data_IF_742258898451
#
_entry.id   IF_742258898451
#
_cell.length_a   1.000
_cell.length_b   1.000
_cell.length_c   1.000
_cell.angle_alpha   90.00
_cell.angle_beta   90.00
_cell.angle_gamma   90.00
#
_symmetry.space_group_name_H-M   'P 1'
#
loop_
_entity.id
_entity.type
_entity.pdbx_description
1 polymer ?
#
# COMPACT_ATOMS: atom_id res chain seq x y z
N UNK A 1 -53.58 69.70 -1.81
CA UNK A 1 -53.84 71.39 -1.90
C UNK A 1 -54.50 71.80 -1.00
N UNK A 2 -53.65 72.41 -0.40
CA UNK A 2 -52.42 72.33 0.22
C UNK A 2 -51.94 71.07 0.93
N UNK A 3 -50.63 71.00 1.69
CA UNK A 3 -49.63 71.27 2.34
C UNK A 3 -48.34 70.55 2.64
N UNK A 4 -47.25 70.61 2.90
CA UNK A 4 -46.33 71.44 2.38
C UNK A 4 -45.27 72.43 3.75
N UNK A 5 -44.92 71.87 4.85
CA UNK A 5 -43.46 72.54 5.16
C UNK A 5 -42.88 71.57 6.18
N UNK A 6 -41.56 71.70 6.28
CA UNK A 6 -40.18 72.19 5.19
C UNK A 6 -38.96 71.89 6.35
N UNK A 7 -38.28 71.38 5.56
CA UNK A 7 -36.44 72.10 6.29
C UNK A 7 -35.49 71.38 5.05
N UNK A 8 -34.61 71.96 4.45
CA UNK A 8 -33.44 71.65 3.67
C UNK A 8 -32.26 72.40 4.58
N UNK A 9 -30.94 72.74 3.60
CA UNK A 9 -30.26 71.50 2.78
C UNK A 9 -28.90 70.73 3.24
N UNK A 10 -27.95 70.31 2.29
CA UNK A 10 -26.95 70.85 1.47
C UNK A 10 -26.04 69.44 0.54
N UNK A 11 -25.89 69.77 -0.49
CA UNK A 11 -24.89 69.45 -1.45
C UNK A 11 -24.33 70.66 -1.80
N UNK A 12 -22.86 70.78 -3.05
CA UNK A 12 -22.71 69.78 -3.81
C UNK A 12 -21.26 69.57 -3.51
N UNK A 13 -20.72 69.76 -5.18
CA UNK A 13 -19.05 69.48 -5.29
C UNK A 13 -18.07 68.09 -4.84
N UNK A 14 -17.47 67.61 -6.08
CA UNK A 14 -17.12 67.69 -7.25
C UNK A 14 -15.83 67.15 -7.35
N UNK A 15 -15.64 66.09 -8.08
CA UNK A 15 -14.15 64.62 -8.19
C UNK A 15 -13.17 66.30 -9.07
N UNK A 16 -11.72 66.08 -8.90
CA UNK A 16 -10.84 65.76 -9.69
C UNK A 16 -10.13 64.79 -10.03
N UNK A 17 -9.75 64.36 -11.59
CA UNK A 17 -9.05 63.22 -12.30
C UNK A 17 -7.58 63.18 -11.89
N UNK A 18 -7.10 62.37 -11.94
CA UNK A 18 -5.79 62.23 -12.05
C UNK A 18 -5.32 60.78 -12.50
N UNK A 19 -4.54 60.56 -12.91
CA UNK A 19 -3.78 58.99 -13.70
C UNK A 19 -2.77 58.67 -12.69
N UNK A 20 -2.08 57.07 -13.26
CA UNK A 20 -1.38 56.22 -12.38
C UNK A 20 -0.08 56.21 -12.23
N UNK A 21 0.37 56.27 -11.32
CA UNK A 21 2.04 55.87 -10.80
C UNK A 21 2.00 55.38 -9.47
N UNK A 22 2.46 53.88 -9.81
CA UNK A 22 3.08 53.36 -8.71
C UNK A 22 3.34 51.75 -8.49
N UNK A 23 4.21 51.19 -8.95
CA UNK A 23 4.21 49.49 -8.84
C UNK A 23 3.94 48.78 -7.88
N UNK A 24 2.98 48.35 -8.03
CA UNK A 24 2.63 47.42 -6.12
C UNK A 24 4.00 46.46 -6.25
N UNK A 25 4.66 46.36 -5.36
CA UNK A 25 5.74 45.15 -5.08
C UNK A 25 4.99 44.30 -4.95
N UNK A 26 5.49 43.24 -5.47
CA UNK A 26 4.15 42.01 -5.19
C UNK A 26 4.93 41.32 -3.79
N UNK A 27 3.62 41.32 -3.05
CA UNK A 27 3.83 40.64 -1.43
C UNK A 27 5.17 38.88 -1.27
N UNK A 28 5.93 39.60 -0.65
CA UNK A 28 7.12 38.31 -0.54
C UNK A 28 6.04 37.38 0.03
N UNK A 29 5.50 36.34 -0.59
CA UNK A 29 5.66 35.09 0.00
C UNK A 29 5.66 34.25 0.77
N UNK A 30 5.83 34.61 2.37
CA UNK A 30 7.11 33.77 2.46
C UNK A 30 6.74 31.68 2.58
N UNK A 31 8.04 31.72 1.67
CA UNK A 31 8.55 30.44 1.38
C UNK A 31 8.84 29.92 2.68
N UNK A 32 7.64 29.28 3.79
CA UNK A 32 8.64 28.68 4.87
C UNK A 32 9.36 27.58 4.44
N UNK A 33 10.72 28.07 4.73
CA UNK A 33 12.05 27.20 4.83
C UNK A 33 12.02 25.70 5.02
N UNK A 34 12.58 25.04 3.57
CA UNK A 34 11.86 23.63 3.61
C UNK A 34 13.28 22.69 4.48
N UNK A 35 13.40 23.54 6.03
CA UNK A 35 13.95 22.13 6.57
C UNK A 35 13.18 20.98 7.30
N UNK A 36 12.24 20.45 6.58
CA UNK A 36 11.67 19.02 6.64
C UNK A 36 11.79 18.00 5.70
N UNK A 37 12.71 17.78 5.07
CA UNK A 37 13.31 16.91 3.99
C UNK A 37 14.04 15.53 5.20
N UNK A 38 14.86 16.38 6.15
CA UNK A 38 15.83 15.80 6.88
C UNK A 38 15.58 15.48 8.62
N UNK A 39 13.99 15.87 8.81
CA UNK A 39 13.60 15.94 9.75
C UNK A 39 12.35 14.17 9.80
N UNK A 40 13.17 13.34 10.30
CA UNK A 40 12.42 12.24 10.43
C UNK A 40 11.22 12.22 11.84
N UNK A 41 10.11 12.08 11.03
CA UNK A 41 8.73 11.83 12.00
C UNK A 41 8.18 10.72 11.74
N UNK A 42 8.52 10.11 10.64
CA UNK A 42 8.46 8.34 11.46
C UNK A 42 8.92 7.91 12.83
N UNK A 43 8.18 8.65 13.73
CA UNK A 43 8.11 8.41 14.88
C UNK A 43 9.15 8.03 15.72
N UNK A 44 8.98 7.48 17.44
CA UNK A 44 10.59 7.59 17.92
C UNK A 44 11.43 6.16 17.70
N UNK A 45 10.70 5.52 16.81
CA UNK A 45 11.29 3.88 17.11
C UNK A 45 12.48 3.60 15.82
N UNK A 46 13.72 3.88 15.95
CA UNK A 46 14.26 3.96 15.13
C UNK A 46 14.27 2.46 14.45
N UNK A 47 14.92 2.23 12.96
CA UNK A 47 15.40 0.95 12.32
C UNK A 47 16.30 0.93 12.16
N UNK A 48 17.31 -0.27 12.36
CA UNK A 48 18.14 -0.63 12.35
C UNK A 48 18.78 -0.97 10.97
N UNK A 49 19.86 0.04 10.27
CA UNK A 49 20.21 0.40 9.03
C UNK A 49 20.42 -0.93 7.83
N UNK A 50 19.75 -0.63 6.67
CA UNK A 50 19.78 -2.15 5.57
C UNK A 50 21.10 -2.27 5.12
N UNK A 51 22.66 -0.94 5.45
CA UNK A 51 23.46 -1.42 5.50
C UNK A 51 24.61 -1.97 6.22
N UNK A 52 23.78 -2.49 7.73
CA UNK A 52 24.37 -3.12 8.57
C UNK A 52 24.29 -4.21 8.75
N UNK A 53 23.50 -5.55 7.64
CA UNK A 53 23.21 -6.85 7.18
C UNK A 53 24.35 -7.77 6.65
N UNK A 54 25.52 -7.01 6.43
CA UNK A 54 27.02 -7.97 5.54
C UNK A 54 28.02 -7.85 6.32
N UNK A 55 28.10 -7.42 7.35
CA UNK A 55 29.14 -7.92 8.61
C UNK A 55 29.34 -9.63 8.36
N UNK A 56 30.03 -10.23 8.11
CA UNK A 56 30.55 -11.39 7.59
C UNK A 56 30.70 -12.67 9.01
N UNK A 57 29.80 -13.67 8.90
CA UNK A 57 29.50 -14.84 9.56
C UNK A 57 31.14 -15.31 9.76
N UNK A 58 32.17 -14.95 9.65
CA UNK A 58 33.41 -15.82 10.02
C UNK A 58 33.96 -15.06 11.41
N UNK A 59 33.73 -15.43 12.27
CA UNK A 59 33.92 -15.22 13.79
C UNK A 59 35.01 -16.73 13.87
N UNK A 60 36.19 -16.66 14.09
CA UNK A 60 37.07 -17.85 13.85
C UNK A 60 36.75 -18.58 15.39
N UNK A 61 36.58 -19.98 15.97
CA UNK A 61 36.44 -20.79 16.92
C UNK A 61 37.83 -19.77 18.49
N UNK A 62 37.14 -19.65 19.35
CA UNK A 62 37.60 -19.06 20.33
C UNK A 62 38.83 -19.84 21.34
N UNK A 63 39.93 -20.08 20.96
CA UNK A 63 40.76 -21.16 22.07
C UNK A 63 41.33 -20.69 23.20
N UNK A 64 41.54 -21.91 23.96
CA UNK A 64 41.51 -21.37 25.31
C UNK A 64 43.18 -21.16 25.95
N UNK A 65 43.04 -20.63 26.74
CA UNK A 65 44.64 -19.93 27.22
C UNK A 65 45.64 -21.28 27.96
N UNK A 66 46.76 -21.82 28.05
CA UNK A 66 47.31 -22.19 28.96
C UNK A 66 49.27 -21.64 28.81
N UNK A 67 49.76 -21.95 29.24
CA UNK A 67 51.55 -21.19 29.75
C UNK A 67 52.29 -22.00 30.05
N UNK A 68 53.45 -22.03 29.03
CA UNK A 68 54.60 -22.59 28.65
C UNK A 68 55.12 -22.79 27.36
N UNK A 69 55.93 -22.83 26.91
CA UNK A 69 57.50 -22.55 27.56
C UNK A 69 58.31 -22.13 26.08
N UNK A 70 59.57 -22.37 26.86
CA UNK A 70 60.69 -21.80 25.87
C UNK A 70 60.95 -22.59 24.61
N UNK A 71 61.11 -21.87 23.26
CA UNK A 71 62.59 -21.75 23.06
C UNK A 71 63.20 -21.06 21.51
N UNK A 72 64.15 -20.41 21.76
CA UNK A 72 65.24 -19.99 20.36
C UNK A 72 64.79 -18.67 19.20
N UNK A 73 65.64 -18.15 19.08
CA UNK A 73 66.24 -17.58 17.89
C UNK A 73 65.60 -16.68 16.92
N UNK A 74 65.47 -15.51 17.51
CA UNK A 74 66.07 -14.21 15.69
C UNK A 74 66.54 -15.12 14.47
N UNK A 75 67.03 -13.29 14.08
CA UNK A 75 66.13 -12.09 13.58
C UNK A 75 66.26 -11.97 12.11
N UNK A 76 65.16 -10.98 11.78
CA UNK A 76 65.96 -10.40 10.65
C UNK A 76 65.18 -8.29 10.62
N UNK A 77 65.41 -7.47 10.45
CA UNK A 77 65.07 -6.09 10.36
C UNK A 77 64.41 -5.51 9.25
N UNK A 78 63.35 -4.55 8.96
CA UNK A 78 63.30 -3.66 7.74
C UNK A 78 62.47 -2.37 8.73
N UNK A 79 62.51 -1.20 8.63
CA UNK A 79 61.37 -0.31 7.67
C UNK A 79 60.64 0.25 8.93
N UNK A 80 60.59 1.10 10.10
CA UNK A 80 59.23 2.20 10.26
C UNK A 80 58.83 3.01 9.51
N UNK A 81 57.63 3.25 9.51
CA UNK A 81 56.90 4.69 8.51
C UNK A 81 55.64 4.79 9.69
N UNK A 82 55.76 6.11 10.09
CA UNK A 82 55.05 6.74 10.61
C UNK A 82 53.42 6.79 10.35
N UNK A 83 52.97 6.20 11.82
CA UNK A 83 51.52 6.03 11.41
C UNK A 83 50.75 7.87 12.02
N UNK A 84 51.30 8.68 11.57
CA UNK A 84 50.68 10.10 11.88
C UNK A 84 50.27 11.09 10.73
N UNK A 85 48.74 10.35 10.30
CA UNK A 85 48.37 10.85 9.09
C UNK A 85 46.59 10.40 8.56
N UNK A 86 45.49 10.45 9.29
CA UNK A 86 44.25 10.31 9.00
C UNK A 86 43.15 11.06 9.76
N UNK A 87 43.37 12.34 9.98
CA UNK A 87 42.87 13.05 11.43
C UNK A 87 41.66 13.88 10.70
N UNK A 88 41.22 14.48 9.74
CA UNK A 88 39.87 14.79 9.21
C UNK A 88 38.92 14.00 8.71
N UNK A 89 38.72 12.69 8.60
CA UNK A 89 37.17 12.51 7.46
C UNK A 89 36.06 12.14 8.14
N UNK A 90 35.82 13.54 7.38
CA UNK A 90 34.34 13.82 7.82
C UNK A 90 33.43 12.77 6.93
N UNK A 91 32.68 12.12 7.59
CA UNK A 91 31.90 10.96 6.56
C UNK A 91 30.99 11.42 5.94
N UNK A 92 31.51 11.18 4.37
CA UNK A 92 31.09 12.04 2.88
C UNK A 92 29.32 11.74 3.07
N UNK A 93 28.43 12.90 3.01
CA UNK A 93 27.17 12.83 2.95
C UNK A 93 26.57 12.66 1.79
N UNK A 94 26.44 11.48 1.11
CA UNK A 94 26.25 11.18 -0.08
C UNK A 94 25.36 12.39 -1.32
N UNK A 95 26.01 12.60 -2.60
CA UNK A 95 25.60 14.14 -2.92
C UNK A 95 24.73 13.73 -3.33
N UNK A 96 23.69 14.96 -3.09
CA UNK A 96 22.17 14.58 -3.61
C UNK A 96 21.66 14.87 -4.89
N UNK A 97 21.21 13.50 -5.31
CA UNK A 97 20.97 13.25 -6.82
C UNK A 97 20.09 14.07 -6.99
N UNK A 98 20.22 13.94 -8.71
CA UNK A 98 19.28 15.54 -9.36
C UNK A 98 17.95 14.65 -9.58
N UNK A 99 17.50 13.42 -9.17
CA UNK A 99 16.85 13.19 -9.67
C UNK A 99 15.80 12.41 -8.12
N UNK A 100 14.96 11.88 -7.76
CA UNK A 100 14.03 11.16 -6.72
C UNK A 100 15.25 9.45 -7.24
N UNK A 101 15.11 8.86 -6.00
CA UNK A 101 15.21 7.57 -5.95
C UNK A 101 14.26 6.62 -6.76
N UNK A 102 15.08 5.90 -8.26
CA UNK A 102 13.98 5.43 -9.11
C UNK A 102 13.38 4.16 -8.40
N UNK A 103 12.35 3.32 -8.48
CA UNK A 103 11.83 2.40 -8.03
C UNK A 103 11.63 1.01 -8.96
N UNK A 104 13.05 1.56 -10.07
CA UNK A 104 13.37 0.57 -10.73
C UNK A 104 11.87 -0.79 -11.66
N UNK A 105 11.05 -0.19 -11.31
CA UNK A 105 9.66 -0.96 -11.72
C UNK A 105 8.51 -0.05 -12.56
N UNK A 106 8.08 -0.88 -13.79
CA UNK A 106 7.02 0.10 -14.27
C UNK A 106 6.03 -1.75 -14.66
N UNK A 107 4.74 -0.66 -14.72
CA UNK A 107 3.24 -1.31 -14.70
C UNK A 107 3.30 -1.22 -16.31
N UNK A 108 3.71 -0.42 -16.87
CA UNK A 108 3.47 -0.30 -18.67
C UNK A 108 4.37 -1.92 -19.40
N UNK A 109 4.88 -2.35 -19.13
CA UNK A 109 5.81 -3.29 -19.68
C UNK A 109 4.51 -4.67 -19.58
N UNK A 110 3.83 -4.80 -18.24
CA UNK A 110 3.02 -5.73 -17.91
C UNK A 110 1.29 -5.90 -17.88
N UNK A 111 1.11 -4.77 -18.64
CA UNK A 111 -0.32 -4.73 -18.98
C UNK A 111 -0.97 -6.00 -19.79
N UNK A 112 -0.29 -6.82 -20.03
CA UNK A 112 -1.00 -7.59 -20.87
C UNK A 112 -1.34 -8.99 -19.37
N UNK A 113 -0.44 -9.37 -18.77
CA UNK A 113 -0.88 -9.52 -17.40
C UNK A 113 -1.67 -9.90 -16.43
N UNK A 114 -1.50 -8.00 -15.99
CA UNK A 114 -2.42 -7.60 -15.52
C UNK A 114 -3.81 -7.41 -16.41
N UNK A 115 -4.21 -7.38 -17.11
CA UNK A 115 -5.46 -7.52 -17.93
C UNK A 115 -5.86 -9.08 -17.54
N UNK A 116 -4.86 -10.22 -17.67
CA UNK A 116 -5.55 -11.08 -18.19
C UNK A 116 -5.97 -11.98 -16.37
N UNK A 117 -4.42 -11.88 -15.34
CA UNK A 117 -5.28 -11.47 -14.15
C UNK A 117 -6.69 -10.99 -13.67
N UNK A 118 -6.98 -9.41 -13.92
CA UNK A 118 -8.11 -9.07 -13.71
C UNK A 118 -9.09 -9.79 -14.30
N UNK A 119 -9.36 -10.02 -15.40
CA UNK A 119 -10.43 -10.76 -15.93
C UNK A 119 -10.31 -12.31 -15.79
N UNK A 120 -9.36 -13.07 -15.18
CA UNK A 120 -9.50 -14.42 -14.83
C UNK A 120 -10.67 -13.66 -13.57
N UNK A 121 -10.02 -12.68 -12.65
CA UNK A 121 -10.91 -13.37 -11.40
C UNK A 121 -11.65 -12.12 -11.50
N UNK A 122 -12.34 -11.54 -12.88
CA UNK A 122 -13.77 -10.74 -12.66
C UNK A 122 -14.98 -11.91 -13.16
N UNK A 123 -13.91 -12.91 -14.05
CA UNK A 123 -14.45 -13.99 -14.42
C UNK A 123 -15.30 -14.83 -12.96
N UNK A 124 -13.84 -15.65 -12.19
CA UNK A 124 -13.81 -16.03 -11.43
C UNK A 124 -15.24 -15.99 -10.12
N UNK A 125 -15.09 -14.57 -9.75
CA UNK A 125 -15.45 -13.62 -8.57
C UNK A 125 -17.14 -12.99 -8.96
N UNK A 126 -17.03 -12.79 -10.07
CA UNK A 126 -18.40 -12.28 -10.81
C UNK A 126 -19.29 -12.69 -11.61
N UNK A 127 -18.81 -13.40 -12.95
CA UNK A 127 -19.53 -13.74 -13.70
C UNK A 127 -19.61 -15.27 -13.29
N UNK A 128 -18.72 -16.03 -12.68
CA UNK A 128 -19.37 -17.44 -12.50
C UNK A 128 -20.50 -17.70 -11.24
N UNK A 129 -20.02 -17.08 -10.12
CA UNK A 129 -21.15 -16.97 -9.05
C UNK A 129 -22.43 -16.85 -9.45
N UNK A 130 -22.53 -15.49 -10.18
CA UNK A 130 -24.09 -15.03 -10.46
C UNK A 130 -24.30 -16.03 -11.98
N UNK A 131 -23.45 -16.19 -12.70
CA UNK A 131 -24.30 -17.12 -13.95
C UNK A 131 -24.32 -18.82 -13.55
N UNK A 132 -23.84 -18.95 -12.47
CA UNK A 132 -24.23 -20.55 -11.73
C UNK A 132 -25.78 -20.15 -10.94
N UNK A 133 -25.62 -19.06 -10.09
CA UNK A 133 -26.67 -18.86 -9.66
C UNK A 133 -28.04 -19.30 -10.23
N UNK A 134 -28.09 -17.98 -11.10
CA UNK A 134 -29.14 -17.92 -11.88
C UNK A 134 -29.40 -19.11 -12.69
N UNK A 135 -28.51 -19.36 -12.99
CA UNK A 135 -28.84 -20.63 -14.59
C UNK A 135 -29.37 -22.01 -13.51
N UNK A 136 -28.44 -22.30 -12.50
CA UNK A 136 -28.89 -23.10 -11.85
C UNK A 136 -30.47 -23.02 -11.15
N UNK A 137 -30.36 -22.18 -10.19
CA UNK A 137 -31.77 -21.99 -9.49
C UNK A 137 -33.08 -21.64 -9.98
N UNK A 138 -33.17 -21.30 -11.12
CA UNK A 138 -34.01 -20.74 -12.33
C UNK A 138 -34.35 -21.97 -13.58
N UNK A 139 -32.96 -22.45 -14.12
CA UNK A 139 -33.38 -23.51 -14.78
C UNK A 139 -33.30 -24.74 -14.32
N UNK A 140 -32.53 -25.24 -13.54
CA UNK A 140 -32.96 -26.72 -12.89
C UNK A 140 -33.33 -27.07 -11.29
N UNK A 141 -33.29 -26.06 -10.82
CA UNK A 141 -33.39 -25.32 -9.21
C UNK A 141 -34.93 -25.58 -8.85
N UNK A 142 -34.88 -24.64 -7.26
CA UNK A 142 -36.35 -24.18 -6.96
C UNK A 142 -37.24 -23.29 -7.63
N UNK A 143 -36.39 -22.29 -8.28
CA UNK A 143 -36.52 -21.35 -8.89
C UNK A 143 -37.31 -21.79 -10.09
N UNK A 144 -37.65 -23.27 -10.69
CA UNK A 144 -37.74 -22.99 -12.38
C UNK A 144 -39.58 -23.52 -12.33
N UNK A 145 -39.87 -22.95 -13.28
CA UNK A 145 -41.33 -22.76 -13.37
C UNK A 145 -41.56 -23.83 -14.52
N UNK A 146 -40.62 -24.47 -15.27
CA UNK A 146 -40.91 -26.23 -16.19
C UNK A 146 -41.46 -27.22 -14.99
N UNK A 147 -41.90 -27.96 -15.87
CA UNK A 147 -42.67 -29.32 -15.65
C UNK A 147 -41.44 -30.33 -15.33
N UNK A 148 -41.08 -30.65 -14.51
CA UNK A 148 -39.55 -30.74 -14.08
C UNK A 148 -40.18 -31.68 -12.95
N UNK A 149 -39.90 -33.06 -12.46
CA UNK A 149 -40.51 -33.67 -11.31
C UNK A 149 -39.63 -33.69 -10.32
N UNK A 150 -40.34 -33.23 -8.83
CA UNK A 150 -39.69 -33.25 -8.00
C UNK A 150 -38.37 -33.97 -7.84
N UNK A 151 -38.52 -34.80 -8.16
CA UNK A 151 -37.19 -35.55 -8.05
C UNK A 151 -35.95 -35.51 -8.68
N UNK A 152 -36.28 -34.20 -9.79
CA UNK A 152 -34.99 -33.74 -10.80
C UNK A 152 -34.76 -32.55 -10.20
N UNK A 153 -35.18 -32.10 -9.56
CA UNK A 153 -34.86 -30.47 -9.17
C UNK A 153 -34.38 -30.43 -8.23
N UNK A 154 -32.65 -29.69 -8.39
CA UNK A 154 -31.97 -29.30 -7.29
C UNK A 154 -32.49 -28.43 -5.85
N UNK A 155 -32.04 -29.16 -4.89
CA UNK A 155 -32.51 -28.20 -3.79
C UNK A 155 -31.67 -27.02 -3.39
N UNK A 156 -32.26 -25.89 -3.04
CA UNK A 156 -31.28 -25.18 -2.83
C UNK A 156 -30.17 -25.09 -2.21
N UNK A 157 -29.87 -26.04 -1.18
CA UNK A 157 -28.43 -26.34 -0.71
C UNK A 157 -27.48 -26.81 -1.58
N UNK A 158 -28.00 -27.76 -2.55
CA UNK A 158 -27.14 -28.02 -4.31
C UNK A 158 -26.85 -26.76 -5.14
N UNK A 159 -27.59 -26.04 -5.37
CA UNK A 159 -27.56 -25.05 -5.80
C UNK A 159 -26.21 -24.34 -5.28
N UNK A 160 -26.69 -23.72 -4.40
CA UNK A 160 -25.41 -23.18 -3.37
C UNK A 160 -23.77 -23.48 -3.38
N UNK A 161 -23.82 -24.90 -3.02
CA UNK A 161 -23.04 -26.05 -2.94
C UNK A 161 -21.65 -25.99 -3.88
N UNK A 162 -22.73 -26.27 -5.04
CA UNK A 162 -22.02 -26.25 -6.57
C UNK A 162 -21.41 -24.35 -6.91
N UNK A 163 -22.59 -23.76 -6.62
CA UNK A 163 -21.60 -22.38 -6.76
C UNK A 163 -20.13 -22.08 -6.18
N UNK A 164 -20.26 -22.31 -4.51
CA UNK A 164 -19.40 -22.35 -4.05
C UNK A 164 -18.39 -23.21 -3.99
N UNK A 165 -18.42 -24.14 -4.55
CA UNK A 165 -16.95 -25.54 -4.87
C UNK A 165 -16.39 -24.95 -5.97
N UNK A 166 -17.02 -23.75 -6.96
CA UNK A 166 -16.83 -23.29 -8.04
C UNK A 166 -15.66 -21.91 -8.34
N UNK A 167 -16.41 -21.42 -7.27
CA UNK A 167 -15.78 -19.95 -7.10
C UNK A 167 -14.97 -19.77 -5.83
N UNK A 168 -13.65 -18.94 -6.71
CA UNK A 168 -12.52 -18.65 -6.42
C UNK A 168 -11.25 -19.67 -6.78
N UNK A 169 -11.45 -20.38 -8.14
CA UNK A 169 -10.28 -21.20 -8.15
C UNK A 169 -9.69 -20.28 -8.69
N UNK A 170 -9.55 -19.25 -9.64
CA UNK A 170 -8.48 -18.58 -9.84
C UNK A 170 -7.65 -18.08 -8.68
N UNK A 171 -8.26 -17.50 -7.39
CA UNK A 171 -7.75 -16.55 -6.63
C UNK A 171 -7.17 -17.75 -5.37
N UNK A 172 -7.44 -18.88 -5.66
CA UNK A 172 -6.62 -20.33 -4.88
C UNK A 172 -4.99 -20.60 -5.64
N UNK A 173 -5.84 -20.68 -7.04
CA UNK A 173 -4.08 -20.76 -7.82
C UNK A 173 -3.16 -19.63 -7.55
N UNK A 174 -4.06 -18.66 -7.67
CA UNK A 174 -2.94 -17.46 -7.53
C UNK A 174 -2.04 -17.34 -5.86
N UNK A 175 -2.70 -18.22 -5.14
CA UNK A 175 -2.53 -18.25 -3.53
C UNK A 175 -1.16 -19.12 -3.48
N UNK A 176 -1.62 -20.40 -4.57
CA UNK A 176 -0.22 -21.16 -4.28
C UNK A 176 0.65 -20.74 -5.20
N UNK A 177 0.91 -19.70 -6.26
CA UNK A 177 1.67 -19.53 -7.34
C UNK A 177 2.66 -18.83 -6.03
N UNK A 178 1.65 -17.72 -5.59
CA UNK A 178 2.33 -16.64 -4.68
C UNK A 178 3.12 -17.33 -2.83
N UNK A 179 2.57 -18.24 -2.77
CA UNK A 179 3.38 -19.02 -1.68
C UNK A 179 4.30 -19.92 -2.34
N UNK A 180 4.69 -20.38 -3.44
CA UNK A 180 5.42 -20.99 -4.06
C UNK A 180 6.87 -20.02 -4.70
N UNK A 181 6.37 -18.98 -4.88
CA UNK A 181 7.28 -17.83 -5.27
C UNK A 181 7.89 -17.14 -4.11
N UNK A 182 7.40 -17.45 -2.65
CA UNK A 182 8.13 -17.00 -1.53
C UNK A 182 8.69 -18.10 -1.41
N UNK A 183 8.58 -19.11 -1.24
CA UNK A 183 9.02 -20.45 -0.54
C UNK A 183 10.32 -21.03 -1.26
N UNK A 184 10.30 -20.86 -2.44
CA UNK A 184 11.21 -21.72 -3.67
C UNK A 184 12.46 -21.43 -3.19
N UNK A 185 13.88 -22.16 -2.80
CA UNK A 185 14.95 -22.14 -2.91
C UNK A 185 15.44 -20.95 -3.63
N UNK A 186 16.47 -20.45 -3.71
CA UNK A 186 16.81 -18.94 -4.19
C UNK A 186 15.72 -17.80 -4.67
N UNK A 187 15.12 -17.69 -3.88
CA UNK A 187 13.59 -16.89 -4.31
C UNK A 187 14.16 -15.38 -4.09
N UNK A 188 13.93 -14.71 -5.08
CA UNK A 188 13.89 -13.29 -5.55
C UNK A 188 13.29 -12.18 -5.18
N UNK A 189 11.80 -12.71 -4.84
CA UNK A 189 11.11 -12.22 -4.15
C UNK A 189 10.51 -11.98 -2.63
N UNK A 190 11.77 -12.92 -2.24
CA UNK A 190 11.45 -12.95 -0.40
C UNK A 190 11.62 -11.53 0.13
N UNK A 191 11.07 -11.00 1.74
CA UNK A 191 10.98 -10.10 2.16
C UNK A 191 12.03 -9.64 2.38
N UNK A 192 13.16 -8.63 2.30
CA UNK A 192 14.41 -8.09 2.82
C UNK A 192 14.63 -8.58 4.52
N UNK A 193 15.71 -9.69 4.58
CA UNK A 193 16.18 -10.02 5.83
C UNK A 193 15.26 -11.28 6.68
N UNK A 194 14.84 -11.94 5.83
CA UNK A 194 13.72 -13.24 6.20
C UNK A 194 14.02 -14.41 6.10
N UNK A 195 13.35 -15.45 7.01
CA UNK A 195 13.94 -16.92 6.35
C UNK A 195 12.99 -17.26 5.76
N UNK A 196 13.24 -18.23 4.76
CA UNK A 196 12.42 -19.19 3.76
C UNK A 196 11.49 -19.72 4.04
N UNK A 197 10.92 -19.88 5.22
CA UNK A 197 9.70 -19.92 5.93
C UNK A 197 8.78 -18.81 6.43
N UNK A 198 9.26 -17.37 6.05
CA UNK A 198 8.50 -16.23 6.54
C UNK A 198 7.84 -16.04 5.17
N UNK A 199 6.75 -16.00 5.57
CA UNK A 199 5.18 -15.69 3.88
C UNK A 199 5.70 -13.82 4.44
N UNK A 200 4.75 -13.16 3.17
CA UNK A 200 5.14 -11.94 3.50
C UNK A 200 3.42 -11.53 4.47
N UNK A 201 3.66 -10.01 4.58
CA UNK A 201 2.04 -9.36 5.03
C UNK A 201 0.90 -9.32 4.25
N UNK A 202 1.31 -9.40 3.06
CA UNK A 202 0.25 -9.26 1.88
C UNK A 202 -0.74 -10.97 2.13
N UNK A 203 0.53 -11.92 2.36
CA UNK A 203 0.01 -13.00 2.39
C UNK A 203 -0.81 -13.48 3.31
N UNK A 204 -0.23 -13.14 4.68
CA UNK A 204 -0.68 -13.72 5.73
C UNK A 204 -2.35 -13.18 5.65
N UNK A 205 -2.71 -11.89 5.16
CA UNK A 205 -3.66 -11.21 5.37
C UNK A 205 -4.61 -11.62 4.70
N UNK A 206 -4.42 -11.89 3.33
CA UNK A 206 -4.84 -13.05 2.36
C UNK A 206 -5.79 -13.95 2.63
N UNK A 207 -4.64 -15.13 3.28
CA UNK A 207 -4.83 -16.42 3.97
C UNK A 207 -5.94 -15.90 5.43
N UNK A 208 -5.83 -15.07 6.04
CA UNK A 208 -6.80 -14.72 7.10
C UNK A 208 -8.23 -14.23 6.57
N UNK A 209 -8.21 -13.33 5.58
CA UNK A 209 -9.64 -12.99 5.08
C UNK A 209 -10.08 -14.53 3.87
N UNK A 210 -9.52 -14.76 3.39
CA UNK A 210 -9.93 -16.40 2.92
C UNK A 210 -10.29 -17.80 4.21
N UNK A 211 -9.61 -17.42 5.10
CA UNK A 211 -10.23 -18.03 6.06
C UNK A 211 -11.55 -17.72 6.65
N UNK A 212 -11.88 -16.69 6.87
CA UNK A 212 -13.11 -15.69 7.42
C UNK A 212 -13.92 -16.44 5.76
N UNK A 213 -13.84 -16.49 4.70
CA UNK A 213 -14.52 -16.33 3.79
C UNK A 213 -15.26 -17.69 3.59
N UNK A 214 -13.82 -18.41 3.71
CA UNK A 214 -14.52 -19.85 3.84
C UNK A 214 -15.44 -20.66 4.96
N UNK A 215 -15.39 -20.40 6.29
CA UNK A 215 -16.06 -20.59 6.96
C UNK A 215 -17.41 -19.51 6.76
N UNK A 216 -17.58 -18.55 6.08
CA UNK A 216 -19.11 -17.67 5.72
C UNK A 216 -19.60 -18.68 4.56
N UNK A 217 -18.94 -19.37 3.57
CA UNK A 217 -19.39 -20.07 2.56
C UNK A 217 -19.96 -21.40 3.35
N UNK A 218 -19.11 -22.30 4.04
CA UNK A 218 -19.35 -23.16 4.55
C UNK A 218 -20.73 -22.85 5.55
N UNK A 219 -20.63 -22.03 6.20
CA UNK A 219 -21.74 -21.71 7.10
C UNK A 219 -23.05 -21.95 6.48
N UNK A 220 -22.72 -20.77 5.39
CA UNK A 220 -23.99 -20.50 4.63
C UNK A 220 -24.75 -21.83 3.84
N UNK A 221 -23.62 -22.96 3.15
CA UNK A 221 -24.09 -24.28 2.33
C UNK A 221 -24.44 -25.01 3.58
N UNK A 222 -24.40 -25.21 4.61
CA UNK A 222 -24.72 -26.08 5.53
C UNK A 222 -26.57 -26.22 5.84
N UNK A 223 -27.26 -25.68 6.21
CA UNK A 223 -28.42 -25.56 6.08
C UNK A 223 -29.10 -26.12 4.64
N UNK A 224 -30.28 -26.52 4.86
CA UNK A 224 -31.16 -27.03 3.91
C UNK A 224 -31.92 -26.06 2.76
N UNK A 225 -32.26 -24.77 3.67
CA UNK A 225 -32.63 -23.46 3.22
C UNK A 225 -31.44 -22.36 3.50
N UNK A 226 -30.61 -22.26 2.61
CA UNK A 226 -29.11 -21.30 2.62
C UNK A 226 -29.38 -20.01 2.92
N UNK A 227 -29.08 -19.30 3.76
CA UNK A 227 -29.63 -18.13 3.69
C UNK A 227 -28.81 -17.23 2.49
N UNK A 228 -29.02 -16.79 1.48
CA UNK A 228 -28.66 -16.27 0.31
C UNK A 228 -27.78 -14.71 0.51
N UNK A 229 -28.54 -14.21 1.41
CA UNK A 229 -27.76 -13.33 2.13
C UNK A 229 -26.01 -13.16 2.33
N UNK A 230 -26.00 -14.40 3.46
CA UNK A 230 -24.97 -14.67 4.10
C UNK A 230 -23.68 -15.35 2.72
N UNK A 231 -24.59 -15.35 1.85
CA UNK A 231 -23.95 -16.24 0.71
C UNK A 231 -23.87 -15.05 -0.36
N UNK A 232 -23.95 -13.99 -0.28
CA UNK A 232 -23.76 -13.07 -0.83
C UNK A 232 -22.67 -11.80 -0.03
N UNK A 233 -22.30 -12.31 1.29
CA UNK A 233 -21.44 -11.30 1.59
C UNK A 233 -20.07 -11.61 1.23
N UNK A 234 -19.36 -12.52 0.81
CA UNK A 234 -17.97 -12.87 0.87
C UNK A 234 -16.65 -11.55 0.18
N UNK A 235 -17.52 -11.32 -1.23
CA UNK A 235 -16.56 -10.08 -1.43
C UNK A 235 -16.57 -8.50 -0.39
N UNK A 236 -17.85 -8.50 0.35
CA UNK A 236 -18.23 -7.76 0.77
C UNK A 236 -17.12 -7.66 2.62
N UNK A 237 -17.37 -8.98 3.12
CA UNK A 237 -16.54 -9.31 3.76
C UNK A 237 -14.64 -9.43 3.52
N UNK A 238 -14.41 -9.16 2.24
CA UNK A 238 -12.89 -9.13 1.77
C UNK A 238 -12.43 -7.80 2.16
N UNK A 239 -13.66 -6.64 1.68
CA UNK A 239 -13.14 -5.50 2.01
C UNK A 239 -13.27 -4.89 3.74
N UNK A 240 -13.89 -5.63 4.72
CA UNK A 240 -14.08 -5.29 5.88
C UNK A 240 -12.50 -6.00 6.27
N UNK A 241 -12.08 -7.06 6.51
CA UNK A 241 -10.81 -7.61 6.59
C UNK A 241 -9.81 -6.95 5.98
N UNK A 242 -9.68 -6.41 4.80
CA UNK A 242 -8.36 -5.02 4.57
C UNK A 242 -8.78 -4.16 4.95
N UNK A 243 -9.92 -3.54 4.79
CA UNK A 243 -10.34 -2.42 5.54
C UNK A 243 -10.06 -2.02 7.02
N UNK A 244 -10.06 -2.58 8.11
CA UNK A 244 -10.60 -2.46 9.22
C UNK A 244 -8.45 -3.10 9.25
N UNK A 245 -8.02 -4.08 8.74
CA UNK A 245 -6.80 -4.26 8.88
C UNK A 245 -5.61 -2.94 8.51
N UNK A 246 -6.00 -2.17 7.26
CA UNK A 246 -5.07 -1.23 7.14
C UNK A 246 -5.99 0.31 7.78
N UNK A 247 -6.65 0.15 8.49
CA UNK A 247 -7.24 1.41 9.46
C UNK A 247 -6.54 0.42 10.44
N UNK A 248 -6.12 -0.01 11.50
CA UNK A 248 -6.01 -0.64 12.74
C UNK A 248 -3.94 -0.20 12.51
N UNK A 249 -3.27 -0.79 11.46
CA UNK A 249 -1.87 -0.35 11.17
C UNK A 249 -2.08 1.09 11.01
N UNK A 250 -2.66 2.12 10.55
CA UNK A 250 -3.19 3.01 10.20
C UNK A 250 -3.17 4.38 11.51
N UNK A 251 -3.96 3.50 12.39
CA UNK A 251 -4.02 4.29 13.61
C UNK A 251 -3.04 3.62 14.34
N UNK A 252 -2.14 2.52 14.59
CA UNK A 252 -1.48 1.79 15.78
C UNK A 252 -0.16 2.88 15.77
N UNK A 253 0.17 3.43 14.20
CA UNK A 253 0.99 4.13 13.94
C UNK A 253 0.72 5.45 14.47
N UNK A 254 -0.24 6.01 13.94
CA UNK A 254 -0.60 7.38 14.44
C UNK A 254 -0.50 7.47 16.03
N UNK A 255 -1.14 6.51 16.76
CA UNK A 255 -0.36 6.75 18.22
C UNK A 255 1.13 6.00 18.33
N UNK A 256 1.91 5.91 17.72
CA UNK A 256 3.32 5.81 17.71
C UNK A 256 3.67 4.29 18.14
N UNK A 257 2.31 3.40 18.19
CA UNK A 257 2.74 2.12 18.43
C UNK A 257 4.00 1.28 17.63
N UNK A 258 4.75 0.82 17.87
CA UNK A 258 6.05 0.04 17.62
C UNK A 258 5.34 -1.40 17.32
N UNK A 259 6.13 -2.07 15.97
CA UNK A 259 5.57 -2.96 15.03
C UNK A 259 5.59 -4.07 16.30
N UNK A 260 4.29 -4.70 16.67
CA UNK A 260 4.53 -5.99 17.14
C UNK A 260 4.85 -7.07 16.69
N UNK A 261 4.86 -7.41 15.46
CA UNK A 261 5.24 -8.70 14.99
C UNK A 261 6.15 -7.80 13.59
N UNK A 262 6.84 -8.72 13.25
CA UNK A 262 7.29 -8.07 11.68
C UNK A 262 6.41 -8.33 10.82
N UNK A 263 6.30 -7.16 10.05
CA UNK A 263 5.36 -6.26 8.87
C UNK A 263 6.20 -6.36 7.50
N UNK A 264 6.48 -7.51 6.69
CA UNK A 264 7.86 -7.35 5.71
C UNK A 264 9.16 -6.96 6.36
N UNK A 265 9.09 -5.65 5.32
CA UNK A 265 10.62 -5.25 5.35
C UNK A 265 10.70 -4.40 6.66
N UNK A 266 9.75 -4.69 7.18
CA UNK A 266 9.31 -3.70 9.13
C UNK A 266 9.81 -4.56 9.73
N UNK A 267 11.21 -4.60 10.49
CA UNK A 267 11.36 -5.24 11.81
C UNK A 267 10.32 -5.23 12.94
N UNK A 268 10.17 -6.10 13.63
CA UNK A 268 9.39 -6.13 15.02
C UNK A 268 9.98 -5.22 15.77
N UNK A 269 9.49 -3.87 16.80
CA UNK A 269 9.92 -3.20 17.76
C UNK A 269 9.94 -2.15 16.52
N UNK A 270 10.39 -1.97 15.14
CA UNK A 270 10.35 -0.34 14.89
C UNK A 270 9.10 0.37 14.51
N UNK A 271 8.98 1.62 14.28
CA UNK A 271 7.96 2.62 13.64
C UNK A 271 7.51 1.77 12.63
N UNK A 272 5.66 1.56 12.82
CA UNK A 272 5.11 1.25 11.56
C UNK A 272 5.02 2.24 10.41
N UNK A 273 5.22 2.03 9.51
CA UNK A 273 4.60 2.69 8.12
C UNK A 273 3.09 2.47 7.75
N UNK A 274 3.28 3.14 6.90
CA UNK A 274 1.49 2.92 6.19
C UNK A 274 0.84 1.68 6.00
N UNK A 275 -0.38 1.40 6.21
CA UNK A 275 -0.83 0.06 5.88
C UNK A 275 -0.64 -0.38 4.48
N UNK A 276 -0.76 0.48 3.61
CA UNK A 276 -0.88 0.14 2.40
C UNK A 276 0.90 0.52 2.17
N UNK A 277 1.84 0.86 2.54
CA UNK A 277 3.13 0.58 2.57
C UNK A 277 3.81 -1.12 1.77
N UNK A 278 3.46 -1.91 3.06
CA UNK A 278 3.05 -3.46 2.84
C UNK A 278 2.35 -3.84 1.69
N UNK A 279 1.07 -3.51 1.55
CA UNK A 279 0.87 -4.06 0.14
C UNK A 279 1.03 -3.97 -0.94
N UNK A 280 1.59 -2.74 -1.21
CA UNK A 280 2.12 -2.16 -1.97
C UNK A 280 3.99 -3.30 -2.49
N UNK A 281 4.79 -2.65 -0.95
CA UNK A 281 5.71 -3.67 -1.20
C UNK A 281 5.44 -5.44 -1.80
N UNK A 282 4.44 -5.62 -1.47
CA UNK A 282 4.30 -7.18 -1.30
C UNK A 282 3.67 -7.78 -2.59
N UNK A 283 2.70 -6.69 -3.20
CA UNK A 283 1.93 -6.74 -4.49
C UNK A 283 3.10 -6.84 -5.82
N UNK A 284 3.72 -5.87 -5.54
CA UNK A 284 4.42 -5.48 -7.00
C UNK A 284 5.57 -6.23 -6.47
N UNK A 285 6.34 -6.98 -5.46
CA UNK A 285 7.43 -7.70 -4.79
C UNK A 285 7.24 -9.18 -5.57
N UNK A 286 6.31 -9.50 -5.20
CA UNK A 286 5.78 -10.75 -5.34
C UNK A 286 4.89 -11.33 -6.87
N UNK A 287 3.89 -10.77 -6.93
CA UNK A 287 2.87 -11.02 -7.84
C UNK A 287 3.59 -10.42 -9.40
N UNK A 288 3.29 -9.06 -9.18
CA UNK A 288 3.84 -8.22 -10.08
C UNK A 288 5.57 -8.09 -10.74
N UNK A 289 6.34 -9.12 -9.68
CA UNK A 289 7.49 -9.89 -9.92
C UNK A 289 8.73 -8.67 -10.18
N UNK A 290 8.71 -7.58 -9.19
CA UNK A 290 9.40 -6.37 -9.06
C UNK A 290 10.94 -6.65 -7.82
N UNK A 291 10.60 -8.37 -7.10
CA UNK A 291 11.45 -8.86 -6.16
C UNK A 291 12.08 -7.81 -5.16
N UNK A 292 13.31 -8.53 -4.71
CA UNK A 292 14.18 -7.90 -3.42
C UNK A 292 14.23 -6.09 -3.84
N UNK A 293 14.84 -6.24 -5.42
CA UNK A 293 15.01 -4.90 -5.98
C UNK A 293 14.13 -3.82 -5.79
N UNK A 294 12.98 -4.56 -6.01
CA UNK A 294 11.54 -3.02 -6.02
C UNK A 294 11.60 -2.62 -4.47
N UNK A 295 11.49 -3.58 -3.29
CA UNK A 295 11.69 -3.60 -2.12
C UNK A 295 12.38 -2.83 -1.42
N UNK A 296 14.14 -2.96 -1.86
CA UNK A 296 14.83 -1.97 -1.66
C UNK A 296 14.95 -0.85 -2.16
N UNK A 297 14.11 -0.54 -3.31
CA UNK A 297 13.93 1.16 -4.36
C UNK A 297 12.62 1.54 -3.25
N UNK A 298 11.56 0.81 -3.46
CA UNK A 298 10.47 1.76 -2.30
C UNK A 298 10.99 2.12 -1.11
N UNK A 299 12.14 1.04 -0.53
CA UNK A 299 12.29 1.50 0.97
C UNK A 299 13.41 3.09 0.91
N UNK A 300 14.40 3.12 0.31
CA UNK A 300 14.92 4.28 -0.29
C UNK A 300 14.15 5.33 -0.95
N UNK A 301 13.13 4.71 -1.64
CA UNK A 301 12.50 6.15 -1.96
C UNK A 301 11.65 6.89 -0.79
N UNK A 302 10.81 5.82 0.13
CA UNK A 302 10.08 6.12 0.98
C UNK A 302 10.52 6.94 2.11
N UNK A 303 12.17 6.47 2.66
CA UNK A 303 13.23 6.95 3.78
C UNK A 303 13.65 8.48 2.92
N UNK A 304 13.84 8.67 1.89
CA UNK A 304 14.13 9.70 1.12
C UNK A 304 13.46 10.88 0.96
N UNK A 305 12.13 11.12 0.62
CA UNK A 305 10.99 11.58 0.08
C UNK A 305 10.21 11.77 0.71
N UNK A 306 10.09 12.67 1.64
CA UNK A 306 8.94 13.56 2.31
C UNK A 306 7.40 13.32 1.73
N UNK A 307 7.63 13.89 0.28
CA UNK A 307 6.12 13.78 -0.93
C UNK A 307 5.31 12.45 -0.66
N UNK A 308 6.32 11.27 -1.14
CA UNK A 308 6.05 10.34 -1.36
C UNK A 308 5.39 9.30 0.09
N UNK A 309 5.99 9.70 1.46
CA UNK A 309 5.82 9.13 2.41
C UNK A 309 4.39 10.41 2.58
N UNK A 310 3.84 11.28 2.34
CA UNK A 310 2.58 12.16 2.11
C UNK A 310 1.83 11.55 1.77
N UNK A 311 2.47 11.15 -0.02
CA UNK A 311 1.26 10.46 -0.60
C UNK A 311 0.69 9.00 0.07
N UNK A 312 1.52 8.27 0.22
CA UNK A 312 1.14 6.88 0.83
C UNK A 312 0.23 6.89 2.10
N UNK A 313 0.40 7.60 2.86
CA UNK A 313 -0.21 7.84 4.09
C UNK A 313 -1.85 8.59 3.75
N UNK A 314 -1.79 9.24 2.83
CA UNK A 314 -3.36 9.73 2.18
C UNK A 314 -4.04 8.74 1.57
N UNK A 315 -3.12 7.98 0.54
CA UNK A 315 -3.44 6.83 -0.11
C UNK A 315 -3.96 5.95 0.59
N UNK A 316 -3.19 5.44 1.88
CA UNK A 316 -3.32 4.48 2.88
C UNK A 316 -4.97 4.58 3.45
N UNK A 317 -5.60 5.75 4.01
CA UNK A 317 -6.66 6.38 4.65
C UNK A 317 -7.78 6.40 3.82
N UNK A 318 -7.48 6.77 2.24
CA UNK A 318 -8.23 6.92 1.07
C UNK A 318 -8.61 5.49 0.83
N UNK A 319 -7.72 4.37 1.03
CA UNK A 319 -8.50 2.90 0.87
C UNK A 319 -9.14 2.37 1.95
N UNK A 320 -8.62 2.52 3.04
CA UNK A 320 -9.36 2.08 4.11
C UNK A 320 -10.52 2.60 4.44
N UNK A 321 -10.57 3.99 4.75
CA UNK A 321 -11.84 4.62 4.70
C UNK A 321 -12.79 4.41 3.56
N UNK A 322 -12.63 4.05 2.30
CA UNK A 322 -12.85 3.71 1.15
C UNK A 322 -13.77 2.26 1.06
N UNK A 323 -12.58 1.16 1.68
CA UNK A 323 -13.04 -0.25 1.92
C UNK A 323 -14.02 -0.04 3.03
N UNK A 324 -14.09 0.06 4.26
CA UNK A 324 -15.15 0.74 5.09
C UNK A 324 -16.19 1.42 4.85
N UNK A 325 -16.66 2.01 4.13
CA UNK A 325 -17.74 2.48 3.50
C UNK A 325 -18.37 1.88 2.84
N UNK A 326 -17.56 1.03 1.55
CA UNK A 326 -18.23 0.18 0.68
C UNK A 326 -18.50 -1.01 1.41
N UNK A 327 -18.11 -1.59 2.33
CA UNK A 327 -18.53 -2.61 2.51
C UNK A 327 -19.62 -2.18 3.72
N UNK A 328 -19.98 -1.64 4.44
CA UNK A 328 -21.03 -1.04 4.96
C UNK A 328 -22.04 -0.77 4.00
N UNK A 329 -22.06 -0.09 2.90
CA UNK A 329 -23.12 0.22 2.14
C UNK A 329 -23.87 -1.20 1.52
N UNK A 330 -22.70 -2.17 0.81
CA UNK A 330 -22.61 -3.65 0.44
C UNK A 330 -23.84 -4.49 1.13
N UNK A 331 -23.42 -4.26 3.03
CA UNK A 331 -24.02 -4.82 3.65
C UNK A 331 -25.17 -4.41 4.14
N UNK A 332 -25.98 -3.00 3.45
CA UNK A 332 -27.29 -2.53 4.51
C UNK A 332 -27.61 -3.42 3.09
N UNK A 333 -27.47 -2.67 1.94
CA UNK A 333 -27.93 -3.39 0.39
C UNK A 333 -28.54 -5.13 0.48
N UNK A 334 -26.95 -5.69 0.56
CA UNK A 334 -27.49 -7.20 1.20
C UNK A 334 -28.59 -7.43 1.44
N UNK A 335 -28.53 -6.52 2.90
CA UNK A 335 -29.49 -7.02 3.96
C UNK A 335 -31.01 -6.38 3.86
N UNK A 336 -31.09 -5.67 3.17
CA UNK A 336 -32.25 -4.93 2.87
C UNK A 336 -32.94 -4.85 0.87
N UNK A 337 -32.49 -5.54 0.52
CA UNK A 337 -33.22 -5.87 -0.89
C UNK A 337 -33.64 -7.64 -0.90
N UNK A 338 -34.15 -7.85 -2.16
CA UNK A 338 -34.82 -8.75 -2.43
C UNK A 338 -33.32 -10.15 -2.60
N UNK A 339 -33.66 -11.17 -2.58
CA UNK A 339 -32.39 -12.25 -2.19
C UNK A 339 -31.79 -12.48 -3.83
N UNK A 340 -32.08 -12.39 -4.96
CA UNK A 340 -31.84 -12.31 -6.05
C UNK A 340 -30.35 -10.79 -6.35
N UNK A 341 -31.16 -10.22 -6.06
CA UNK A 341 -30.65 -8.32 -6.19
C UNK A 341 -29.71 -8.02 -5.46
N UNK A 342 -29.63 -8.96 -3.49
CA UNK A 342 -28.60 -8.59 -2.55
C UNK A 342 -27.32 -9.64 -3.46
N UNK A 343 -28.03 -10.62 -3.90
CA UNK A 343 -26.79 -11.56 -4.38
C UNK A 343 -25.67 -10.96 -5.42
N UNK A 344 -27.11 -10.38 -6.08
CA UNK A 344 -25.97 -10.03 -7.54
C UNK A 344 -25.38 -8.90 -7.59
N UNK A 345 -26.21 -7.73 -6.40
CA UNK A 345 -25.01 -7.08 -5.99
C UNK A 345 -23.49 -7.38 -4.82
N UNK A 346 -23.95 -7.99 -4.23
CA UNK A 346 -22.93 -8.55 -3.26
C UNK A 346 -21.78 -9.07 -3.51
N UNK A 347 -22.04 -9.80 -5.02
CA UNK A 347 -20.63 -10.01 -5.90
C UNK A 347 -20.15 -9.49 -7.02
N UNK A 348 -20.91 -8.25 -6.93
CA UNK A 348 -20.31 -7.39 -8.30
C UNK A 348 -20.07 -5.47 -7.80
N UNK A 349 -21.05 -5.38 -6.78
CA UNK A 349 -20.85 -3.87 -5.86
C UNK A 349 -19.43 -3.71 -5.93
N UNK A 350 -18.64 -4.48 -4.91
CA UNK A 350 -16.93 -4.48 -4.53
C UNK A 350 -16.13 -4.03 -5.91
N UNK A 351 -16.23 -4.81 -6.75
CA UNK A 351 -15.22 -4.66 -8.11
C UNK A 351 -15.68 -3.20 -9.19
N UNK A 352 -16.97 -3.37 -8.98
CA UNK A 352 -17.22 -2.14 -9.44
C UNK A 352 -16.97 -0.45 -8.35
N UNK A 353 -16.78 -0.50 -7.57
CA UNK A 353 -16.51 0.28 -6.17
C UNK A 353 -14.55 0.02 -6.71
N UNK A 354 -13.80 -0.72 -6.26
CA UNK A 354 -12.64 -1.05 -6.52
C UNK A 354 -12.06 -0.67 -7.81
N UNK A 355 -13.00 -0.93 -9.02
CA UNK A 355 -12.48 0.27 -10.09
C UNK A 355 -12.19 1.56 -10.22
N UNK A 356 -13.64 1.89 -9.93
CA UNK A 356 -13.18 3.90 -9.55
C UNK A 356 -12.22 3.76 -8.96
N UNK A 357 -11.86 3.63 -7.80
CA UNK A 357 -11.05 3.86 -6.79
C UNK A 357 -9.68 3.75 -6.86
N UNK A 358 -9.83 2.75 -7.91
CA UNK A 358 -8.35 2.24 -9.06
C UNK A 358 -7.95 4.08 -10.02
N UNK A 359 -9.30 4.00 -10.89
CA UNK A 359 -8.66 5.30 -11.18
C UNK A 359 -8.15 6.49 -10.61
N UNK A 360 -9.23 6.64 -9.47
CA UNK A 360 -9.11 8.00 -8.82
C UNK A 360 -7.51 7.85 -8.17
N UNK A 361 -6.89 6.74 -7.65
CA UNK A 361 -5.78 6.46 -7.32
C UNK A 361 -4.46 6.65 -8.50
N UNK A 362 -5.12 6.16 -9.73
CA UNK A 362 -4.05 6.18 -10.81
C UNK A 362 -4.12 7.91 -11.17
N UNK A 363 -4.79 8.56 -10.88
CA UNK A 363 -4.49 10.23 -11.22
C UNK A 363 -4.27 11.11 -10.26
N UNK A 364 -4.54 10.80 -9.13
CA UNK A 364 -3.96 11.27 -7.59
C UNK A 364 -2.40 10.62 -7.19
N UNK A 365 -1.95 9.40 -7.48
CA UNK A 365 -0.22 9.25 -7.38
C UNK A 365 0.18 9.62 -8.82
N UNK A 366 -0.67 9.43 -10.50
CA UNK A 366 0.06 10.40 -11.36
C UNK A 366 0.47 11.96 -10.76
N UNK A 367 -0.28 12.75 -10.38
CA UNK A 367 -0.20 14.07 -9.77
C UNK A 367 0.51 13.95 -8.97
N UNK A 368 0.71 13.45 -7.75
CA UNK A 368 1.88 13.63 -6.96
C UNK A 368 3.56 13.63 -7.25
N UNK A 369 3.45 11.93 -7.99
CA UNK A 369 4.64 11.55 -8.57
C UNK A 369 5.45 12.90 -9.69
N UNK A 370 4.40 13.81 -10.16
CA UNK A 370 4.56 14.96 -10.97
C UNK A 370 4.85 16.05 -10.20
N UNK A 371 4.74 16.03 -8.69
CA UNK A 371 4.77 17.22 -7.94
C UNK A 371 6.27 16.87 -7.30
N UNK A 372 6.74 15.59 -6.58
CA UNK A 372 7.68 14.86 -6.19
C UNK A 372 8.86 15.58 -7.01
N UNK A 373 8.66 14.86 -8.27
CA UNK A 373 9.57 15.28 -9.78
C UNK A 373 10.10 16.74 -9.39
N UNK A 374 8.89 17.87 -9.42
CA UNK A 374 9.10 19.15 -9.26
C UNK A 374 10.20 19.06 -8.24
N UNK A 375 9.19 18.93 -6.90
CA UNK A 375 10.16 19.97 -5.44
C UNK A 375 11.54 19.21 -5.12
N UNK A 376 11.72 18.37 -5.80
CA UNK A 376 12.98 17.43 -6.27
C UNK A 376 14.24 18.01 -7.03
N UNK A 377 13.65 18.63 -8.07
CA UNK A 377 14.20 19.62 -9.13
C UNK A 377 14.85 20.82 -7.89
N UNK A 378 13.85 21.57 -7.48
CA UNK A 378 13.86 22.89 -6.77
C UNK A 378 14.79 22.68 -5.39
N UNK A 379 15.17 21.22 -5.07
CA UNK A 379 15.95 21.17 -3.76
C UNK A 379 17.06 20.74 -4.63
N UNK A 380 17.42 20.14 -5.29
CA UNK A 380 18.52 19.50 -5.95
C UNK A 380 19.30 21.16 -6.84
N UNK A 381 18.26 22.32 -7.54
CA UNK A 381 18.83 23.49 -7.72
C UNK A 381 19.38 23.82 -6.52
N UNK A 382 18.66 24.14 -5.55
CA UNK A 382 18.89 25.07 -4.35
C UNK A 382 20.28 24.29 -3.85
N UNK A 383 20.59 22.71 -3.42
CA UNK A 383 21.72 22.28 -2.89
C UNK A 383 23.11 22.60 -4.10
N UNK A 384 22.90 22.73 -5.08
CA UNK A 384 24.48 23.13 -6.49
C UNK A 384 24.47 24.07 -6.34
N UNK A 385 23.58 25.21 -6.11
CA UNK A 385 24.00 26.79 -5.85
C UNK A 385 24.67 27.29 -4.54
N UNK A 386 24.27 26.44 -3.49
CA UNK A 386 25.22 26.79 -2.22
C UNK A 386 26.21 25.55 -1.94
N UNK A 387 26.31 24.50 -3.11
CA UNK A 387 27.56 24.13 -3.28
C UNK A 387 28.82 24.94 -4.07
N UNK A 388 28.48 25.46 -4.75
CA UNK A 388 28.72 26.84 -5.83
C UNK A 388 29.40 27.68 -4.97
N UNK A 389 28.25 28.48 -4.11
CA UNK A 389 28.86 29.53 -3.18
C UNK A 389 29.97 29.20 -2.03
N UNK A 390 30.04 27.52 -1.88
CA UNK A 390 30.85 27.32 -0.54
C UNK A 390 32.08 26.77 -1.07
N UNK A 391 32.73 27.07 -2.65
CA UNK A 391 33.77 26.65 -3.57
C UNK A 391 34.71 27.94 -3.79
N UNK A 392 34.36 28.95 -3.05
CA UNK A 392 34.61 30.27 -3.56
C UNK A 392 35.22 31.00 -2.75
#
# INVERSE_FOLDING_TARGET
MPESLDTNPRRPQSAPHHNPTAPHSPAKRITRPSHDFDRRYDGPFGRPSLAMTRRSSRSPTRSSIHPGTADEASPEAATAVSADDDLHGTPDRPAFQPTPPPLNYTLRTRKMAIFLFWALILFDSIAMPIALYFGLWYGVGPGTNTPTEKRQKLTPNAVFSIVTAAVGGASIVEYFVRFWRLWRKGSTCRVIGAHRWYLDWFHWNFSFAWIIIMIELIVGTVPEHPPIRLLSMPVTTMLYVFGTELLLVDVSRAFRVPAPCRISSIPKGAQLRPGIYSLVEDVCAVDGSGGTDFRVALDRRYEASHVFRAMLRRLGVFWAVGAEACAVLCTVLIFTLHGDVAYAIGWSLPFVWAGVWTLATFWYVSRQLKREAAAWAEEAARKGAAHSEASV
#
